data_IF_305245690049
#
_entry.id   IF_305245690049
#
_cell.length_a   1.000
_cell.length_b   1.000
_cell.length_c   1.000
_cell.angle_alpha   90.00
_cell.angle_beta   90.00
_cell.angle_gamma   90.00
#
_symmetry.space_group_name_H-M   'P 1'
#
loop_
_entity.id
_entity.type
_entity.pdbx_description
1 polymer ?
#
# COMPACT_ATOMS: atom_id res chain seq x y z
N UNK A 1 -3.55 1.11 11.35
CA UNK A 1 -3.13 2.10 10.85
C UNK A 1 -1.59 2.21 10.17
N UNK A 2 -1.22 3.00 9.35
CA UNK A 2 0.75 3.02 8.84
C UNK A 2 0.27 4.11 7.80
N UNK A 3 1.71 4.86 7.96
CA UNK A 3 1.79 5.93 7.03
C UNK A 3 2.81 5.23 6.42
N UNK A 4 2.32 5.68 4.84
CA UNK A 4 3.50 5.30 3.38
C UNK A 4 3.93 6.58 3.72
N UNK A 5 4.98 7.02 3.28
CA UNK A 5 6.11 7.86 2.49
C UNK A 5 6.18 7.48 1.09
N UNK A 6 6.37 7.85 0.17
CA UNK A 6 6.66 7.23 -1.08
C UNK A 6 7.43 8.93 -1.70
N UNK A 7 8.07 8.75 -2.70
CA UNK A 7 8.34 10.04 -3.60
C UNK A 7 7.46 10.24 -4.58
N UNK A 8 7.12 11.91 -4.84
CA UNK A 8 6.80 12.03 -5.65
C UNK A 8 6.59 12.06 -7.01
N UNK A 9 6.16 11.42 -8.19
CA UNK A 9 6.74 10.88 -9.11
C UNK A 9 6.54 12.05 -10.35
N UNK A 10 6.15 13.35 -10.00
CA UNK A 10 5.93 14.43 -10.63
C UNK A 10 6.56 15.10 -10.10
N UNK A 11 6.77 15.23 -8.90
CA UNK A 11 7.13 16.58 -7.75
C UNK A 11 8.65 16.60 -7.79
N UNK A 12 9.33 15.30 -7.29
CA UNK A 12 10.45 14.95 -6.73
C UNK A 12 10.38 14.73 -5.25
N UNK A 13 9.39 14.53 -4.71
CA UNK A 13 9.25 14.98 -3.47
C UNK A 13 8.69 14.03 -2.20
N UNK A 14 8.81 13.90 -1.48
CA UNK A 14 8.46 12.81 -0.41
C UNK A 14 7.17 13.34 0.03
N UNK A 15 6.03 11.70 -0.18
CA UNK A 15 5.05 12.32 0.18
C UNK A 15 4.58 11.43 1.20
N UNK A 16 3.81 11.53 2.59
CA UNK A 16 3.01 10.89 3.76
C UNK A 16 1.43 10.73 3.28
N UNK A 17 1.22 9.15 2.77
CA UNK A 17 -0.40 8.92 2.91
C UNK A 17 -0.64 8.10 3.99
N UNK A 18 -1.58 8.26 5.25
CA UNK A 18 -1.87 7.69 6.30
C UNK A 18 -2.73 6.33 5.04
N UNK A 19 -2.67 4.58 5.47
CA UNK A 19 -3.51 3.99 5.03
C UNK A 19 -3.65 2.64 6.44
N UNK A 20 -4.64 1.96 5.71
CA UNK A 20 -5.29 0.68 6.70
C UNK A 20 -4.48 0.09 6.23
N UNK A 21 -3.71 -1.14 7.17
CA UNK A 21 -2.78 -1.88 6.82
C UNK A 21 -2.96 -3.30 7.81
N UNK A 22 -2.68 -4.53 6.64
CA UNK A 22 -2.64 -5.80 7.53
C UNK A 22 -1.15 -6.56 7.19
N UNK A 23 -0.89 -7.27 8.19
CA UNK A 23 0.20 -7.92 8.34
C UNK A 23 -0.10 -9.35 7.96
N UNK A 24 0.62 -9.97 6.37
CA UNK A 24 0.60 -10.83 6.33
C UNK A 24 2.06 -11.80 6.56
N UNK A 25 2.27 -12.52 6.81
CA UNK A 25 4.01 -12.74 7.06
C UNK A 25 4.78 -12.11 7.72
N UNK A 26 5.82 -11.51 6.41
CA UNK A 26 6.68 -10.42 7.31
C UNK A 26 6.17 -9.10 6.61
N UNK A 27 5.27 -9.54 5.75
CA UNK A 27 4.95 -8.02 4.40
C UNK A 27 3.85 -7.81 5.25
N UNK A 28 3.98 -5.79 4.76
CA UNK A 28 2.50 -5.77 5.00
C UNK A 28 1.65 -4.69 4.02
N UNK A 29 0.27 -5.55 3.79
CA UNK A 29 -0.55 -5.41 3.00
C UNK A 29 -0.94 -4.30 3.13
N UNK A 30 -1.12 -2.82 1.75
CA UNK A 30 -1.86 -2.18 1.51
C UNK A 30 -2.84 -2.06 0.58
N UNK A 31 -3.56 -0.99 0.23
CA UNK A 31 -4.25 -1.16 -1.03
C UNK A 31 -4.51 0.49 -1.13
N UNK A 32 -4.68 0.75 -2.72
CA UNK A 32 -4.92 1.89 -3.38
C UNK A 32 -6.66 2.19 -3.37
N UNK A 33 -7.43 2.15 -2.35
CA UNK A 33 -8.89 2.14 -2.52
C UNK A 33 -9.44 3.52 -2.72
N UNK A 34 -8.79 4.75 -1.90
CA UNK A 34 -8.91 5.88 -1.69
C UNK A 34 -10.81 6.11 -1.15
N UNK A 35 -10.96 5.26 -0.63
CA UNK A 35 -12.40 5.53 0.39
C UNK A 35 -13.54 5.24 -0.91
N UNK A 36 -12.99 4.51 -1.90
CA UNK A 36 -13.83 3.86 -3.40
C UNK A 36 -14.31 5.15 -4.56
N UNK A 37 -13.35 6.00 -3.76
CA UNK A 37 -13.73 7.26 -5.47
C UNK A 37 -12.98 6.26 -6.78
N UNK A 38 -13.89 6.69 -7.65
CA UNK A 38 -13.73 6.79 -9.10
C UNK A 38 -12.34 7.26 -9.19
N UNK A 39 -11.55 8.06 -8.65
CA UNK A 39 -10.26 8.32 -8.96
C UNK A 39 -9.00 7.78 -7.80
N UNK A 40 -8.12 7.09 -8.88
CA UNK A 40 -6.68 6.43 -7.63
C UNK A 40 -6.17 7.59 -7.19
N UNK A 41 -5.70 7.49 -5.87
CA UNK A 41 -4.65 7.73 -5.00
C UNK A 41 -3.00 7.88 -5.71
N UNK A 42 -3.01 9.56 -5.35
CA UNK A 42 -1.63 9.94 -5.67
C UNK A 42 -0.42 8.60 -5.61
N UNK A 43 -0.18 8.34 -4.70
CA UNK A 43 1.03 7.28 -3.92
C UNK A 43 1.08 5.85 -4.85
N UNK A 44 0.17 5.76 -5.29
CA UNK A 44 -0.19 4.09 -6.11
C UNK A 44 0.66 4.37 -7.31
N UNK A 45 0.58 5.83 -8.07
CA UNK A 45 1.55 6.68 -9.34
C UNK A 45 3.18 6.32 -8.91
N UNK A 46 3.46 6.47 -7.60
CA UNK A 46 4.18 7.25 -7.27
C UNK A 46 4.84 5.20 -6.54
N UNK A 47 4.49 4.74 -6.11
CA UNK A 47 5.07 3.25 -5.57
C UNK A 47 5.24 2.60 -6.93
N UNK A 48 4.38 2.71 -8.38
CA UNK A 48 4.70 2.20 -9.27
C UNK A 48 6.51 2.76 -10.28
N UNK A 49 5.88 3.59 -10.23
CA UNK A 49 7.24 4.36 -10.01
C UNK A 49 8.47 4.30 -9.47
N UNK A 50 8.96 4.60 -8.32
CA UNK A 50 9.38 4.60 -7.40
C UNK A 50 9.32 3.20 -6.45
N UNK A 51 10.05 1.95 -6.12
CA UNK A 51 9.70 1.21 -5.03
C UNK A 51 9.72 1.31 -3.99
N UNK A 52 10.82 2.57 -3.53
CA UNK A 52 11.43 3.05 -2.45
C UNK A 52 10.41 3.45 -1.83
N UNK A 53 10.22 3.44 0.06
CA UNK A 53 9.10 3.84 0.82
C UNK A 53 10.14 3.83 2.32
N UNK A 54 9.32 4.71 2.87
CA UNK A 54 9.49 4.60 4.65
C UNK A 54 8.27 4.18 4.81
N UNK A 55 7.94 3.29 5.96
CA UNK A 55 6.77 2.76 6.63
C UNK A 55 6.34 2.66 7.87
N UNK A 56 6.00 3.83 8.53
CA UNK A 56 5.59 3.50 9.37
C UNK A 56 4.16 2.88 10.35
N UNK A 57 4.41 1.78 10.99
CA UNK A 57 3.54 1.11 11.92
C UNK A 57 4.10 0.71 13.11
N UNK A 58 2.93 1.01 13.63
CA UNK A 58 2.67 0.53 15.39
C UNK A 58 3.90 1.20 16.42
N UNK A 59 4.39 2.24 15.59
CA UNK A 59 5.27 3.35 16.73
C UNK A 59 6.68 3.32 15.74
N UNK A 60 6.90 2.01 14.91
CA UNK A 60 8.10 1.65 14.59
C UNK A 60 7.94 2.06 13.12
N UNK A 61 9.32 2.59 12.46
CA UNK A 61 9.65 3.75 11.10
C UNK A 61 10.91 2.85 10.73
N UNK A 62 10.32 2.29 9.46
CA UNK A 62 11.73 1.63 8.55
C UNK A 62 11.39 2.26 6.94
N UNK A 63 12.83 2.06 6.63
CA UNK A 63 13.06 1.92 5.02
C UNK A 63 12.58 0.51 4.40
N UNK A 64 12.41 0.77 3.12
CA UNK A 64 11.95 -0.79 2.73
C UNK A 64 11.27 -0.53 0.85
N UNK A 65 10.69 -1.52 0.77
CA UNK A 65 10.04 -1.30 -0.73
C UNK A 65 8.73 -1.55 -0.69
N UNK A 66 8.07 -1.06 -2.04
CA UNK A 66 6.00 -1.61 -2.09
C UNK A 66 6.25 -2.01 -3.36
N UNK A 67 5.56 -2.85 -3.61
CA UNK A 67 5.41 -3.42 -5.08
C UNK A 67 3.43 -4.20 -5.19
N UNK A 68 3.48 -3.68 -6.41
CA UNK A 68 1.80 -4.15 -6.38
C UNK A 68 2.08 -5.46 -6.92
N UNK A 69 1.34 -6.40 -6.04
CA UNK A 69 0.15 -7.59 -6.33
C UNK A 69 -0.21 -7.51 -7.57
N UNK A 70 -0.57 -9.05 -7.96
CA UNK A 70 -1.07 -9.33 -9.43
C UNK A 70 -1.53 -10.57 -9.50
N UNK A 71 -2.60 -10.84 -9.86
CA UNK A 71 -3.47 -11.84 -10.20
C UNK A 71 -3.86 -12.80 -8.70
N UNK A 72 -3.30 -14.27 -8.78
CA UNK A 72 -4.09 -14.93 -7.59
C UNK A 72 -3.12 -14.07 -6.41
N UNK A 73 -2.18 -13.68 -6.82
CA UNK A 73 -1.27 -13.15 -5.43
C UNK A 73 -1.79 -11.93 -5.41
N UNK A 74 -2.54 -10.41 -6.10
CA UNK A 74 -3.22 -9.91 -5.63
C UNK A 74 -4.48 -10.34 -4.57
N UNK A 75 -5.37 -11.27 -5.33
CA UNK A 75 -7.02 -11.99 -4.43
C UNK A 75 -6.46 -12.35 -3.48
N UNK A 76 -5.45 -13.35 -3.41
CA UNK A 76 -5.13 -13.61 -1.78
C UNK A 76 -4.85 -12.56 -0.88
N UNK A 77 -4.05 -11.35 -1.02
CA UNK A 77 -3.70 -10.36 -0.37
C UNK A 77 -5.26 -9.42 -0.27
N UNK A 78 -6.15 -9.64 -1.32
CA UNK A 78 -6.64 -8.98 -1.14
C UNK A 78 -7.83 -9.30 0.18
N UNK A 79 -8.00 -10.83 -0.12
CA UNK A 79 -9.10 -11.53 1.00
C UNK A 79 -7.97 -11.36 2.48
N UNK A 80 -7.21 -11.20 2.61
CA UNK A 80 -6.30 -10.77 4.06
C UNK A 80 -7.11 -9.53 4.41
N UNK A 81 -6.98 -8.89 3.54
CA UNK A 81 -7.16 -7.19 4.23
C UNK A 81 -8.84 -6.72 4.21
N UNK A 82 -9.32 -7.38 3.34
CA UNK A 82 -10.97 -7.25 3.79
C UNK A 82 -11.47 -8.48 4.84
N UNK A 83 -10.77 -9.36 5.32
CA UNK A 83 -11.25 -9.89 6.35
C UNK A 83 -10.95 -9.54 7.79
N UNK A 84 -9.90 -8.51 8.24
CA UNK A 84 -9.95 -7.64 8.62
C UNK A 84 -10.91 -6.30 8.68
N UNK A 85 -10.45 -5.75 7.31
CA UNK A 85 -11.54 -4.45 7.21
C UNK A 85 -12.66 -4.49 5.99
N UNK A 86 -13.54 -5.43 6.92
CA UNK A 86 -14.92 -5.69 5.78
C UNK A 86 -15.23 -4.57 4.58
N UNK A 87 -15.30 -3.05 4.77
CA UNK A 87 -15.80 -2.37 4.22
C UNK A 87 -15.23 -2.30 2.89
N UNK A 88 -13.96 -3.13 2.45
CA UNK A 88 -13.30 -2.61 1.27
C UNK A 88 -13.99 -3.52 0.00
N UNK A 89 -15.01 -4.60 0.22
CA UNK A 89 -15.70 -5.32 -1.05
C UNK A 89 -16.25 -3.72 -1.10
N UNK A 90 -17.17 -3.05 -0.70
CA UNK A 90 -18.32 -1.93 -1.00
C UNK A 90 -17.31 -0.76 -1.54
N UNK A 91 -15.89 -0.34 -1.15
CA UNK A 91 -14.99 0.49 -2.10
C UNK A 91 -15.29 0.09 -3.64
N UNK A 92 -14.94 -1.11 -3.40
CA UNK A 92 -14.52 -2.03 -4.74
C UNK A 92 -15.41 -1.80 -6.12
N UNK A 93 -16.84 -2.16 -5.33
CA UNK A 93 -18.19 -2.06 -6.19
C UNK A 93 -18.58 0.08 -6.38
N UNK A 94 -17.93 0.13 -5.54
CA UNK A 94 -18.33 2.11 -5.20
C UNK A 94 -17.42 3.04 -6.67
N UNK A 95 -16.21 2.09 -6.43
CA UNK A 95 -14.90 2.95 -7.30
C UNK A 95 -15.04 2.89 -8.99
N UNK A 96 -15.68 1.81 -9.09
CA UNK A 96 -15.80 1.14 -10.61
C UNK A 96 -14.58 1.05 -11.46
N UNK A 97 -13.30 0.99 -10.95
CA UNK A 97 -12.33 0.58 -11.32
C UNK A 97 -11.70 -0.69 -10.33
N UNK A 98 -10.65 -0.94 -10.90
CA UNK A 98 -9.82 -2.10 -9.94
C UNK A 98 -9.05 -1.28 -9.03
N UNK A 99 -9.54 -1.96 -7.71
CA UNK A 99 -8.49 -1.58 -6.43
C UNK A 99 -7.51 -2.47 -6.51
N UNK A 100 -6.26 -1.37 -6.54
CA UNK A 100 -4.76 -2.28 -6.63
C UNK A 100 -4.82 -2.57 -5.05
N UNK A 101 -3.54 -3.81 -4.81
CA UNK A 101 -3.13 -4.13 -3.66
C UNK A 101 -1.46 -4.22 -3.76
N UNK A 102 -1.07 -3.60 -2.53
CA UNK A 102 0.51 -3.58 -2.70
C UNK A 102 1.02 -4.33 -1.44
N UNK A 103 2.03 -5.21 -1.29
CA UNK A 103 3.03 -5.36 -0.68
C UNK A 103 4.19 -4.58 0.11
N UNK A 104 4.50 -4.71 1.17
CA UNK A 104 5.53 -3.41 1.61
C UNK A 104 6.45 -4.41 2.39
N UNK A 105 7.76 -4.53 2.13
CA UNK A 105 8.45 -5.37 2.51
C UNK A 105 9.75 -4.36 3.24
N UNK A 106 10.42 -4.43 4.16
CA UNK A 106 11.07 -3.95 5.01
C UNK A 106 12.57 -4.08 4.23
N UNK A 107 13.58 -3.43 3.98
CA UNK A 107 15.06 -3.13 3.70
C UNK A 107 15.75 -3.95 4.55
N UNK A 108 16.42 -5.20 3.81
CA UNK A 108 17.88 -5.50 4.38
C UNK A 108 18.32 -3.92 5.16
N UNK A 109 19.22 -4.55 6.50
CA UNK A 109 19.62 -3.57 7.54
C UNK A 109 21.12 -3.78 7.17
N UNK A 110 21.48 -2.72 6.32
CA UNK A 110 22.91 -2.71 5.96
C UNK A 110 23.67 -2.50 7.15
N UNK A 111 23.97 -3.81 7.57
CA UNK A 111 25.27 -4.05 8.65
C UNK A 111 26.34 -3.54 8.79
N UNK A 112 26.61 -2.34 9.19
CA UNK A 112 27.48 -1.08 9.51
C UNK A 112 28.47 -2.18 10.38
#
# INVERSE_FOLDING_TARGET
MAFLTTMGRKSGEWRVTPLLSVQVGEEWIVTGSNGGQARMPGWVFNARSDSRCTFEVDGETWSGHIFEATGEERDRLYSALTSVWKLYPMYERKAGRYIPVFRVTRGAQASS
#
